data_IF_918974987862
#
_entry.id   IF_918974987862
#
_cell.length_a   1.000
_cell.length_b   1.000
_cell.length_c   1.000
_cell.angle_alpha   90.00
_cell.angle_beta   90.00
_cell.angle_gamma   90.00
#
_symmetry.space_group_name_H-M   'P 1'
#
loop_
_entity.id
_entity.type
_entity.pdbx_description
1 polymer ?
#
# COMPACT_ATOMS: atom_id res chain seq x y z
N UNK A 1 -12.75 -57.26 -32.89
CA UNK A 1 -13.45 -56.93 -33.91
C UNK A 1 -13.50 -55.25 -33.82
N UNK A 2 -13.15 -54.74 -34.94
CA UNK A 2 -13.32 -53.73 -35.87
C UNK A 2 -13.61 -51.86 -35.11
N UNK A 3 -12.66 -50.83 -35.54
CA UNK A 3 -11.95 -50.44 -36.64
C UNK A 3 -11.67 -49.05 -36.02
N UNK A 4 -10.27 -48.64 -36.59
CA UNK A 4 -9.90 -47.07 -36.62
C UNK A 4 -10.94 -46.06 -37.18
N UNK A 5 -10.67 -45.19 -37.40
CA UNK A 5 -11.22 -44.24 -38.29
C UNK A 5 -10.00 -42.65 -37.82
N UNK A 6 -8.50 -42.87 -38.49
CA UNK A 6 -7.94 -41.77 -38.28
C UNK A 6 -8.70 -40.73 -38.95
N UNK A 7 -8.44 -39.37 -38.59
CA UNK A 7 -8.21 -38.08 -39.91
C UNK A 7 -7.11 -37.43 -39.18
N UNK A 8 -6.14 -37.24 -39.84
CA UNK A 8 -5.09 -36.25 -40.42
C UNK A 8 -5.52 -35.39 -41.56
N UNK A 9 -5.41 -33.81 -40.83
CA UNK A 9 -5.45 -32.87 -41.59
C UNK A 9 -4.06 -32.11 -41.29
N UNK A 10 -3.03 -32.58 -42.12
CA UNK A 10 -1.84 -31.47 -42.25
C UNK A 10 -1.92 -30.47 -42.79
N UNK A 11 -1.85 -29.55 -42.24
CA UNK A 11 -1.48 -27.96 -43.14
C UNK A 11 -0.33 -27.84 -43.26
N UNK A 12 -0.21 -27.97 -44.80
CA UNK A 12 0.90 -27.73 -45.25
C UNK A 12 1.75 -26.14 -44.91
N UNK A 13 3.09 -26.26 -45.45
CA UNK A 13 4.16 -24.92 -45.19
C UNK A 13 4.02 -24.61 -46.39
N UNK A 14 3.30 -24.07 -47.65
CA UNK A 14 3.77 -24.01 -48.72
C UNK A 14 3.27 -23.26 -49.60
N UNK A 15 2.18 -22.22 -48.68
CA UNK A 15 1.44 -21.10 -49.38
C UNK A 15 1.91 -19.52 -48.64
N UNK A 16 3.27 -19.46 -48.85
CA UNK A 16 3.04 -18.33 -48.06
C UNK A 16 4.17 -17.26 -48.94
N UNK A 17 4.58 -17.44 -50.15
CA UNK A 17 5.38 -16.45 -51.21
C UNK A 17 4.58 -16.84 -52.25
N UNK A 18 3.95 -15.25 -52.77
CA UNK A 18 4.36 -14.83 -53.94
C UNK A 18 2.88 -13.25 -53.87
N UNK A 19 3.86 -12.23 -53.72
CA UNK A 19 3.65 -11.15 -53.88
C UNK A 19 4.66 -10.00 -53.61
N UNK A 20 5.60 -10.07 -54.53
CA UNK A 20 6.43 -9.03 -54.88
C UNK A 20 6.80 -8.14 -55.98
N UNK A 21 6.04 -6.99 -55.96
CA UNK A 21 6.60 -6.39 -56.67
C UNK A 21 5.85 -5.27 -57.52
N UNK A 22 6.33 -4.09 -57.02
CA UNK A 22 5.27 -2.66 -58.02
C UNK A 22 6.30 -1.63 -57.25
N UNK A 23 7.48 -1.20 -57.91
CA UNK A 23 8.17 -0.22 -58.10
C UNK A 23 7.42 1.20 -58.04
N UNK A 24 7.09 1.89 -57.12
CA UNK A 24 7.14 3.21 -57.45
C UNK A 24 8.06 4.74 -56.71
N UNK A 25 8.55 5.06 -57.92
CA UNK A 25 9.27 5.98 -57.87
C UNK A 25 8.76 7.17 -56.81
N UNK A 26 8.46 7.75 -55.54
CA UNK A 26 7.90 8.77 -54.88
C UNK A 26 8.86 9.97 -54.59
N UNK A 27 8.90 11.35 -54.73
CA UNK A 27 9.84 12.19 -54.34
C UNK A 27 10.36 12.39 -52.95
N UNK A 28 11.31 13.04 -52.75
CA UNK A 28 11.71 13.26 -51.60
C UNK A 28 10.65 14.46 -50.91
N UNK A 29 9.97 13.84 -49.70
CA UNK A 29 9.47 15.09 -49.38
C UNK A 29 10.02 15.31 -48.02
N UNK A 30 10.54 16.18 -47.59
CA UNK A 30 10.98 16.69 -46.55
C UNK A 30 10.46 16.50 -45.78
N UNK A 31 10.91 16.22 -44.48
CA UNK A 31 10.17 15.54 -43.06
C UNK A 31 10.10 17.26 -42.33
N UNK A 32 9.22 17.81 -42.43
CA UNK A 32 8.41 18.52 -41.09
C UNK A 32 8.67 17.84 -40.19
N UNK A 33 9.67 18.41 -38.94
CA UNK A 33 9.73 18.31 -37.81
C UNK A 33 9.13 18.61 -37.33
N UNK A 34 7.45 17.65 -36.98
CA UNK A 34 6.39 17.79 -35.64
C UNK A 34 7.19 18.71 -34.70
N UNK A 35 6.70 19.67 -34.14
CA UNK A 35 6.98 19.84 -32.88
C UNK A 35 6.85 18.68 -32.02
N UNK A 36 8.29 18.91 -31.08
CA UNK A 36 8.01 17.56 -30.05
C UNK A 36 7.49 18.19 -28.60
N UNK A 37 5.77 17.96 -28.77
CA UNK A 37 5.05 18.36 -27.59
C UNK A 37 5.47 17.16 -26.50
N UNK A 38 6.78 16.62 -26.10
CA UNK A 38 6.78 15.86 -25.11
C UNK A 38 5.89 16.51 -23.94
N UNK A 39 4.84 16.21 -23.98
CA UNK A 39 4.00 17.02 -22.48
C UNK A 39 3.42 14.80 -22.21
N UNK A 40 4.93 14.52 -21.24
CA UNK A 40 4.02 13.28 -20.41
C UNK A 40 3.08 13.81 -19.95
N UNK A 41 2.21 12.64 -19.80
CA UNK A 41 0.96 12.23 -19.32
C UNK A 41 0.87 12.86 -17.71
N UNK A 42 0.48 14.18 -16.80
CA UNK A 42 -0.12 14.65 -15.93
C UNK A 42 -0.10 13.21 -15.23
N UNK A 43 1.24 12.74 -14.19
CA UNK A 43 1.02 11.89 -13.61
C UNK A 43 -0.05 11.79 -12.53
N UNK A 44 -0.40 12.82 -12.34
CA UNK A 44 -1.55 13.73 -11.05
C UNK A 44 -3.23 13.44 -11.35
N UNK A 45 -3.78 13.09 -10.96
CA UNK A 45 -5.52 12.99 -10.90
C UNK A 45 -5.46 14.90 -10.56
N UNK A 46 -6.81 15.34 -11.43
CA UNK A 46 -7.36 16.35 -11.24
C UNK A 46 -7.70 16.83 -9.69
N UNK A 47 -7.84 16.21 -9.29
CA UNK A 47 -9.06 16.48 -8.03
C UNK A 47 -7.83 16.81 -6.82
N UNK A 48 -8.36 17.74 -6.21
CA UNK A 48 -7.41 18.14 -4.82
C UNK A 48 -7.43 16.76 -3.52
N UNK A 49 -6.62 16.38 -2.51
CA UNK A 49 -6.66 15.91 -0.99
C UNK A 49 -6.05 16.46 -0.58
N UNK A 50 -6.56 16.40 1.22
CA UNK A 50 -6.48 16.78 1.96
C UNK A 50 -5.75 15.41 3.07
N UNK A 51 -4.70 16.43 3.81
CA UNK A 51 -3.77 15.61 4.59
C UNK A 51 -3.64 16.31 6.14
N UNK A 52 -4.19 15.71 7.09
CA UNK A 52 -3.80 16.16 8.17
C UNK A 52 -2.21 16.10 8.95
N UNK A 53 -1.39 16.57 9.49
CA UNK A 53 -0.54 16.47 9.55
C UNK A 53 -0.18 17.23 11.19
N UNK A 54 0.07 16.14 11.79
CA UNK A 54 0.36 16.75 13.91
C UNK A 54 1.71 16.20 14.20
N UNK A 55 2.26 17.21 14.77
CA UNK A 55 3.52 17.24 15.33
C UNK A 55 3.19 17.37 17.19
N UNK A 56 3.64 16.42 17.71
CA UNK A 56 3.52 16.48 19.52
C UNK A 56 4.28 15.35 20.17
N UNK A 57 4.38 15.48 21.61
CA UNK A 57 5.22 14.86 22.55
C UNK A 57 3.92 13.78 22.91
N UNK A 58 2.95 13.37 22.16
CA UNK A 58 2.37 12.43 23.08
C UNK A 58 1.29 11.73 21.77
N UNK A 59 1.64 10.24 21.60
CA UNK A 59 1.39 9.34 20.26
C UNK A 59 -0.16 9.50 20.08
N UNK A 60 -0.60 8.75 21.21
CA UNK A 60 -2.06 8.57 21.08
C UNK A 60 -2.75 9.84 20.77
N UNK A 61 -2.55 10.72 21.38
CA UNK A 61 -2.84 12.54 20.96
C UNK A 61 -2.65 12.78 19.83
N UNK A 62 -1.55 12.88 19.09
CA UNK A 62 -1.24 13.39 17.59
C UNK A 62 -1.92 12.21 16.63
N UNK A 63 -1.96 11.09 16.81
CA UNK A 63 -3.27 10.25 15.94
C UNK A 63 -4.80 10.78 16.14
N UNK A 64 -5.03 11.25 17.40
CA UNK A 64 -6.31 11.31 17.09
C UNK A 64 -6.38 12.92 16.99
N UNK A 65 -5.77 14.12 17.16
CA UNK A 65 -6.17 15.67 16.33
C UNK A 65 -5.48 15.07 15.09
N UNK A 66 -4.92 14.49 14.50
CA UNK A 66 -4.67 13.89 12.84
C UNK A 66 -6.13 13.81 12.26
N UNK A 67 -6.65 12.45 12.65
CA UNK A 67 -7.97 12.33 12.92
C UNK A 67 -8.70 13.73 12.70
N UNK A 68 -8.58 14.22 13.93
CA UNK A 68 -9.67 15.52 14.16
C UNK A 68 -9.53 16.23 12.92
N UNK A 69 -8.11 16.71 12.60
CA UNK A 69 -8.16 17.76 11.43
C UNK A 69 -9.00 17.71 9.94
N UNK A 70 -8.84 16.04 9.80
CA UNK A 70 -9.54 15.99 8.67
C UNK A 70 -11.11 14.96 8.87
N UNK A 71 -12.01 15.64 9.98
CA UNK A 71 -13.08 15.04 10.38
C UNK A 71 -14.31 15.22 9.29
N UNK A 72 -14.06 16.45 8.81
CA UNK A 72 -15.12 16.58 7.78
C UNK A 72 -14.95 15.88 6.22
N UNK A 73 -13.76 15.28 6.30
CA UNK A 73 -13.57 14.47 5.55
C UNK A 73 -14.19 12.51 5.87
N UNK A 74 -13.92 12.50 6.74
CA UNK A 74 -14.08 11.06 7.08
C UNK A 74 -15.97 10.68 7.89
N UNK A 75 -16.52 11.93 8.31
CA UNK A 75 -17.59 11.79 8.90
C UNK A 75 -18.78 11.69 8.18
N UNK A 76 -19.01 11.55 6.61
CA UNK A 76 -19.79 11.62 5.57
C UNK A 76 -19.30 10.36 5.00
N UNK A 77 -18.24 9.60 5.25
CA UNK A 77 -18.44 8.11 4.63
C UNK A 77 -18.84 7.08 5.79
N UNK A 78 -17.99 7.57 7.05
CA UNK A 78 -18.10 6.55 8.43
C UNK A 78 -19.99 6.94 8.89
N UNK A 79 -21.09 7.76 8.44
CA UNK A 79 -22.36 8.05 8.61
C UNK A 79 -22.91 6.45 7.81
N UNK A 80 -22.59 6.29 6.73
CA UNK A 80 -22.49 5.36 6.05
C UNK A 80 -22.75 4.08 6.05
N UNK A 81 -21.59 3.44 7.25
CA UNK A 81 -21.29 2.57 7.11
C UNK A 81 -21.66 1.56 8.69
N UNK A 82 -21.44 0.54 8.16
CA UNK A 82 -22.35 -0.97 9.12
C UNK A 82 -21.11 -1.02 10.46
N UNK A 83 -19.73 -0.87 9.86
CA UNK A 83 -18.35 -1.60 10.67
C UNK A 83 -17.80 -0.80 10.80
N UNK A 84 -16.54 -0.74 11.76
CA UNK A 84 -15.37 -0.28 11.46
C UNK A 84 -14.09 -1.08 11.22
N UNK A 85 -13.12 -1.29 10.45
CA UNK A 85 -12.26 -2.38 10.31
C UNK A 85 -11.01 -1.13 10.53
N UNK A 86 -10.40 -1.64 11.54
CA UNK A 86 -9.23 -1.07 12.11
C UNK A 86 -8.28 -1.52 11.25
N UNK A 87 -7.42 -1.74 10.47
CA UNK A 87 -5.96 -3.08 9.95
C UNK A 87 -4.70 -1.98 10.31
N UNK A 88 -3.85 -2.62 11.60
CA UNK A 88 -2.40 -2.09 12.10
C UNK A 88 -1.57 -2.58 10.41
N UNK A 89 -0.46 -2.35 11.30
CA UNK A 89 0.77 -3.36 10.73
C UNK A 89 1.21 -4.20 11.31
N UNK A 90 1.22 -5.49 11.12
CA UNK A 90 2.03 -6.32 12.20
C UNK A 90 2.97 -7.14 11.23
N UNK A 91 3.96 -7.02 10.63
CA UNK A 91 5.19 -7.61 9.57
C UNK A 91 5.80 -8.44 10.84
N UNK A 92 6.29 -8.02 11.74
CA UNK A 92 6.48 -8.85 12.98
C UNK A 92 5.49 -9.29 13.82
N UNK A 93 5.96 -10.41 15.09
CA UNK A 93 4.27 -10.62 15.90
C UNK A 93 5.13 -10.36 17.68
N UNK A 94 6.74 -10.32 17.05
CA UNK A 94 7.65 -9.92 18.11
C UNK A 94 8.67 -8.72 18.26
N UNK A 95 8.54 -8.08 17.36
CA UNK A 95 9.10 -6.58 17.56
C UNK A 95 8.34 -5.78 17.17
N UNK A 96 7.97 -4.85 18.41
CA UNK A 96 7.16 -3.68 18.53
C UNK A 96 7.32 -2.46 17.47
N UNK A 97 9.01 -2.49 17.14
CA UNK A 97 9.07 -1.51 16.42
C UNK A 97 8.50 -2.12 14.65
N UNK A 98 8.50 -2.94 14.40
CA UNK A 98 8.06 -3.75 13.32
C UNK A 98 6.23 -3.69 13.01
N UNK A 99 5.30 -3.04 14.29
CA UNK A 99 4.65 -3.50 14.33
C UNK A 99 3.55 -1.78 14.83
N UNK A 100 2.47 -1.57 14.51
CA UNK A 100 1.77 -0.40 15.09
C UNK A 100 1.55 0.10 16.21
N UNK A 101 1.85 0.94 17.28
CA UNK A 101 1.53 1.26 18.30
C UNK A 101 0.29 0.65 19.29
N UNK A 102 0.37 0.09 20.17
CA UNK A 102 -1.40 0.46 20.87
C UNK A 102 -2.06 1.88 21.50
N UNK A 103 -1.15 2.80 21.48
CA UNK A 103 -1.26 4.15 21.98
C UNK A 103 -1.70 4.81 20.61
N UNK A 104 -1.03 4.12 19.32
CA UNK A 104 -2.09 4.55 18.02
C UNK A 104 -3.43 4.58 17.63
N UNK A 105 -3.70 3.05 18.13
CA UNK A 105 -5.04 2.31 17.83
C UNK A 105 -5.64 3.24 19.08
N UNK A 106 -5.25 3.44 20.40
CA UNK A 106 -5.98 4.12 21.26
C UNK A 106 -6.91 5.65 20.91
N UNK A 107 -5.59 6.35 19.93
CA UNK A 107 -5.62 7.85 19.20
C UNK A 107 -7.03 7.32 18.49
N UNK A 108 -6.98 6.57 17.06
CA UNK A 108 -8.05 6.28 16.44
C UNK A 108 -9.32 5.65 17.20
N UNK A 109 -9.40 4.60 18.39
CA UNK A 109 -10.47 4.83 19.02
C UNK A 109 -11.17 5.70 19.62
N UNK A 110 -10.33 6.72 20.27
CA UNK A 110 -10.95 7.83 20.87
C UNK A 110 -11.59 8.35 19.86
N UNK A 111 -11.11 8.79 19.17
CA UNK A 111 -12.06 9.65 17.38
C UNK A 111 -13.14 8.48 17.01
N UNK A 112 -13.28 7.27 16.85
CA UNK A 112 -13.90 6.77 16.42
C UNK A 112 -14.91 6.67 17.81
N UNK A 113 -14.78 6.59 18.95
CA UNK A 113 -15.82 5.81 19.76
C UNK A 113 -17.07 6.39 20.50
N UNK A 114 -16.81 7.95 20.48
CA UNK A 114 -18.24 9.15 20.28
C UNK A 114 -18.52 9.29 19.02
N UNK A 115 -18.20 8.67 17.67
CA UNK A 115 -19.05 9.00 16.51
C UNK A 115 -19.19 7.69 15.66
N UNK A 116 -19.27 6.85 16.15
CA UNK A 116 -19.77 5.72 15.62
C UNK A 116 -20.30 4.35 16.57
N UNK A 117 -21.34 3.86 16.42
CA UNK A 117 -21.66 2.55 17.31
C UNK A 117 -22.19 1.56 16.92
N UNK A 118 -21.37 0.95 15.52
CA UNK A 118 -21.40 -0.05 15.63
C UNK A 118 -20.30 -0.71 15.79
N UNK A 119 -20.29 -1.93 15.56
CA UNK A 119 -19.06 -2.53 15.48
C UNK A 119 -17.57 -2.26 15.12
N UNK A 120 -16.71 -2.18 15.92
CA UNK A 120 -14.98 -2.28 15.80
C UNK A 120 -14.52 -3.26 15.56
N UNK A 121 -13.70 -3.53 14.68
CA UNK A 121 -12.40 -4.49 14.55
C UNK A 121 -11.33 -4.43 14.33
N UNK A 122 -10.47 -4.40 14.94
CA UNK A 122 -9.05 -4.56 14.86
C UNK A 122 -8.57 -6.24 14.14
N UNK A 123 -7.94 -5.96 12.90
CA UNK A 123 -8.34 -7.25 11.81
C UNK A 123 -6.67 -6.88 11.14
N UNK A 124 -6.26 -7.81 11.11
CA UNK A 124 -4.53 -7.70 10.90
C UNK A 124 -4.28 -9.89 10.51
N UNK A 125 -3.56 -9.74 8.96
CA UNK A 125 -2.95 -11.49 8.42
C UNK A 125 -1.42 -11.13 8.95
N UNK A 126 -0.93 -11.04 10.26
CA UNK A 126 0.51 -11.24 10.09
C UNK A 126 0.90 -12.20 9.89
N UNK A 127 2.50 -11.76 9.48
CA UNK A 127 3.60 -12.88 8.70
C UNK A 127 3.32 -14.04 9.63
N UNK A 128 3.06 -14.11 11.11
CA UNK A 128 3.22 -14.53 12.36
C UNK A 128 2.00 -15.04 12.75
N UNK A 129 2.21 -15.62 13.96
CA UNK A 129 1.12 -15.33 14.93
C UNK A 129 0.06 -14.49 15.34
N UNK A 130 -0.66 -13.71 14.47
CA UNK A 130 -1.61 -12.88 14.41
C UNK A 130 -1.88 -12.44 16.08
N UNK A 131 -2.79 -13.59 16.35
CA UNK A 131 -3.37 -13.26 17.83
C UNK A 131 -2.46 -13.08 19.07
N UNK A 132 -0.96 -13.51 19.02
CA UNK A 132 0.26 -14.24 19.96
C UNK A 132 0.85 -12.62 19.65
N UNK A 133 0.84 -11.86 18.08
CA UNK A 133 1.08 -10.30 18.33
C UNK A 133 0.80 -9.38 18.86
N UNK A 134 -0.64 -9.48 18.95
CA UNK A 134 -1.90 -8.95 19.75
C UNK A 134 -1.77 -8.90 21.34
N UNK A 135 -1.65 -10.16 22.01
CA UNK A 135 -1.18 -9.94 23.20
C UNK A 135 0.23 -9.43 22.85
N UNK A 136 1.25 -9.47 22.52
CA UNK A 136 2.54 -9.05 22.41
C UNK A 136 2.53 -7.67 22.65
N UNK A 137 2.31 -7.30 21.83
CA UNK A 137 1.94 -5.42 21.81
C UNK A 137 0.23 -5.03 22.37
N UNK A 138 0.20 -5.74 23.02
CA UNK A 138 -0.97 -5.13 24.11
C UNK A 138 -2.09 -4.61 23.57
N UNK A 139 -2.67 -5.18 22.28
CA UNK A 139 -3.94 -5.21 21.49
C UNK A 139 -5.23 -5.68 22.15
N UNK A 140 -4.97 -6.90 23.17
CA UNK A 140 -5.75 -7.41 24.09
C UNK A 140 -6.23 -6.57 25.04
N UNK A 141 -5.24 -5.25 25.69
CA UNK A 141 -5.94 -4.50 26.27
C UNK A 141 -6.98 -3.68 26.07
N UNK A 142 -6.95 -3.21 24.88
CA UNK A 142 -7.74 -2.70 24.35
C UNK A 142 -9.54 -2.45 24.16
N UNK A 143 -10.07 -3.61 23.97
CA UNK A 143 -11.31 -4.06 24.49
C UNK A 143 -11.83 -4.16 25.92
N UNK A 144 -11.29 -4.19 27.08
CA UNK A 144 -11.24 -3.96 28.28
C UNK A 144 -11.35 -2.06 28.54
N UNK A 145 -10.71 -1.48 27.93
CA UNK A 145 -10.36 -0.09 28.06
C UNK A 145 -11.40 0.64 27.56
N UNK A 146 -12.03 0.44 26.29
CA UNK A 146 -12.80 0.92 25.54
C UNK A 146 -14.63 -0.17 25.58
N UNK A 147 -14.65 -0.24 26.76
CA UNK A 147 -15.74 -1.09 27.35
C UNK A 147 -17.29 -0.37 26.79
N UNK A 148 -17.44 0.58 26.20
CA UNK A 148 -18.97 1.23 25.67
C UNK A 148 -18.94 1.21 24.10
N UNK A 149 -17.59 0.20 23.45
CA UNK A 149 -17.99 0.29 22.12
C UNK A 149 -17.55 -1.46 21.82
N UNK A 150 -18.49 -2.04 20.49
CA UNK A 150 -18.29 -3.26 20.79
C UNK A 150 -16.69 -3.46 19.44
N UNK A 151 -15.39 -2.98 20.33
CA UNK A 151 -14.18 -3.91 19.79
C UNK A 151 -14.14 -5.16 20.14
N UNK A 152 -13.49 -5.90 18.86
CA UNK A 152 -13.20 -6.95 18.51
C UNK A 152 -11.77 -7.17 17.74
N UNK A 153 -10.59 -7.75 18.40
CA UNK A 153 -9.58 -8.39 17.75
C UNK A 153 -9.99 -9.45 16.64
N UNK A 154 -9.56 -9.31 15.70
CA UNK A 154 -9.45 -10.48 14.23
C UNK A 154 -8.39 -10.92 13.62
N UNK A 155 -7.97 -12.31 13.77
CA UNK A 155 -7.04 -12.23 12.55
C UNK A 155 -7.98 -13.05 11.24
N UNK A 156 -7.43 -12.19 10.46
CA UNK A 156 -8.10 -12.78 9.17
C UNK A 156 -7.72 -13.86 8.43
N UNK A 157 -6.04 -14.45 8.87
CA UNK A 157 -6.25 -15.87 8.28
C UNK A 157 -7.51 -17.05 9.03
N UNK A 158 -7.43 -16.68 10.12
CA UNK A 158 -8.45 -17.92 10.94
C UNK A 158 -10.14 -17.61 10.52
N UNK A 159 -10.27 -16.30 9.90
CA UNK A 159 -11.68 -16.10 9.35
C UNK A 159 -11.77 -16.45 8.04
N UNK A 160 -10.78 -17.24 7.37
CA UNK A 160 -10.88 -17.86 5.93
C UNK A 160 -11.60 -17.21 4.68
N UNK A 161 -12.45 -16.49 4.99
CA UNK A 161 -13.27 -15.46 4.04
C UNK A 161 -12.09 -14.72 3.45
N UNK A 162 -12.21 -14.74 1.57
CA UNK A 162 -11.53 -13.92 0.93
C UNK A 162 -11.72 -13.89 -0.44
N UNK A 163 -11.56 -13.21 -1.13
CA UNK A 163 -11.66 -12.92 -2.80
C UNK A 163 -10.21 -13.11 -3.41
N UNK A 164 -10.51 -13.80 -4.34
CA UNK A 164 -9.16 -14.20 -5.44
C UNK A 164 -8.80 -12.96 -6.20
N UNK A 165 -7.71 -12.42 -6.17
CA UNK A 165 -7.04 -11.75 -6.72
C UNK A 165 -5.77 -12.21 -7.84
N UNK A 166 -5.53 -11.95 -9.12
CA UNK A 166 -4.22 -12.36 -10.05
C UNK A 166 -3.57 -11.23 -10.26
N UNK A 167 -2.27 -12.06 -9.44
CA UNK A 167 -1.14 -10.44 -9.48
C UNK A 167 0.25 -11.46 -10.46
N UNK A 168 0.84 -10.89 -10.83
CA UNK A 168 2.09 -11.05 -11.63
C UNK A 168 3.56 -12.17 -10.76
N UNK A 169 4.05 -13.28 -11.17
CA UNK A 169 4.85 -13.60 -10.45
C UNK A 169 6.37 -12.75 -11.37
N UNK A 170 7.59 -13.03 -11.04
CA UNK A 170 8.96 -12.75 -11.50
C UNK A 170 9.07 -13.14 -13.15
N UNK A 171 8.43 -13.78 -13.72
CA UNK A 171 8.06 -14.06 -15.16
C UNK A 171 6.79 -13.49 -15.84
N UNK A 172 6.35 -13.23 -14.61
CA UNK A 172 4.54 -12.66 -15.66
C UNK A 172 3.48 -13.45 -15.73
N UNK A 173 3.79 -13.93 -15.16
CA UNK A 173 2.22 -14.88 -15.19
C UNK A 173 0.89 -14.83 -14.70
N UNK A 174 0.20 -14.86 -14.39
CA UNK A 174 -0.41 -14.56 -13.35
C UNK A 174 -0.75 -15.73 -12.36
N UNK A 175 -0.75 -14.96 -11.37
CA UNK A 175 -0.70 -15.91 -9.69
C UNK A 175 -2.05 -15.65 -9.00
N UNK A 176 -3.20 -16.74 -8.87
CA UNK A 176 -3.67 -15.96 -7.72
C UNK A 176 -3.68 -15.78 -6.34
N UNK A 177 -4.09 -14.69 -5.50
CA UNK A 177 -3.88 -14.74 -4.21
C UNK A 177 -5.08 -14.01 -3.79
N UNK A 178 -5.17 -14.85 -2.16
CA UNK A 178 -6.24 -14.85 -1.73
C UNK A 178 -6.69 -13.35 -0.98
N UNK A 179 -6.90 -12.66 -1.29
CA UNK A 179 -7.04 -11.12 -0.43
C UNK A 179 -8.49 -11.20 0.93
N UNK A 180 -8.06 -11.26 1.60
CA UNK A 180 -9.38 -10.67 3.08
C UNK A 180 -10.51 -9.90 2.69
N UNK A 181 -11.45 -10.79 2.95
CA UNK A 181 -13.15 -10.26 2.43
C UNK A 181 -13.50 -9.33 3.09
N UNK A 182 -12.79 -8.89 4.45
CA UNK A 182 -12.89 -8.09 5.52
C UNK A 182 -11.89 -6.83 5.14
N UNK A 183 -11.62 -6.83 4.20
CA UNK A 183 -11.09 -5.56 3.96
C UNK A 183 -11.33 -5.11 2.63
N UNK A 184 -12.07 -5.63 1.71
CA UNK A 184 -13.12 -5.47 0.70
C UNK A 184 -14.59 -5.53 0.97
N UNK A 185 -14.83 -5.06 1.90
CA UNK A 185 -16.63 -5.34 2.40
C UNK A 185 -16.61 -3.62 2.17
N UNK A 186 -17.94 -3.09 1.31
CA UNK A 186 -18.40 -2.15 1.29
C UNK A 186 -19.26 -1.51 2.00
N UNK A 187 -19.62 -2.13 3.08
CA UNK A 187 -20.55 -1.55 3.82
C UNK A 187 -19.68 -1.24 5.23
N UNK A 188 -17.95 -1.59 5.33
CA UNK A 188 -16.90 -1.32 6.21
C UNK A 188 -16.39 0.24 6.38
N UNK A 189 -16.29 0.69 7.36
CA UNK A 189 -15.07 2.11 7.13
C UNK A 189 -13.54 1.47 7.67
N UNK A 190 -12.92 1.09 6.55
CA UNK A 190 -11.84 0.75 6.54
C UNK A 190 -10.24 1.81 6.84
N UNK A 191 -10.21 1.67 8.03
CA UNK A 191 -8.87 2.60 8.36
C UNK A 191 -7.61 1.91 8.51
N UNK A 192 -6.60 2.37 7.62
CA UNK A 192 -5.26 1.74 7.71
C UNK A 192 -4.46 2.72 8.88
N UNK A 193 -4.17 1.72 9.64
CA UNK A 193 -3.27 1.96 10.58
C UNK A 193 -1.31 1.60 10.51
N UNK A 194 -1.38 2.35 9.69
CA UNK A 194 0.47 2.23 8.89
C UNK A 194 1.06 3.10 9.67
N UNK A 195 2.53 2.48 9.88
CA UNK A 195 3.82 3.26 10.36
C UNK A 195 4.28 3.60 9.35
N UNK A 196 5.34 5.25 10.11
CA UNK A 196 6.41 5.28 8.71
C UNK A 196 7.99 4.70 9.19
N UNK A 197 7.89 3.76 7.77
CA UNK A 197 9.29 2.93 8.23
C UNK A 197 9.76 2.36 6.98
N UNK A 198 11.34 2.58 7.05
CA UNK A 198 12.27 1.77 5.84
C UNK A 198 11.52 0.54 5.38
N UNK A 199 12.39 -0.20 4.22
CA UNK A 199 11.78 -1.45 4.02
C UNK A 199 13.33 -1.71 2.43
N UNK A 200 12.95 -2.88 2.67
CA UNK A 200 14.30 -3.60 2.36
C UNK A 200 14.29 -4.10 0.38
N UNK A 201 12.74 -3.41 0.08
CA UNK A 201 12.61 -3.40 -1.20
C UNK A 201 11.69 -2.64 -2.17
N UNK A 202 11.00 -1.60 -1.26
CA UNK A 202 10.30 -0.80 -1.65
C UNK A 202 10.48 0.63 -1.21
N UNK A 203 11.52 0.80 -0.75
CA UNK A 203 12.19 1.97 -0.32
C UNK A 203 11.39 2.31 1.44
N UNK A 204 10.16 1.99 1.24
CA UNK A 204 9.41 2.80 2.81
C UNK A 204 8.23 1.94 2.58
N UNK A 205 7.80 1.21 3.90
CA UNK A 205 6.35 1.09 4.28
C UNK A 205 5.50 2.21 4.85
N UNK A 206 4.00 2.52 4.31
CA UNK A 206 3.13 2.94 4.69
C UNK A 206 2.22 2.86 4.35
N UNK A 207 1.11 3.50 3.97
CA UNK A 207 -0.27 3.24 4.18
C UNK A 207 -0.66 1.98 2.82
N UNK A 208 -0.18 2.30 1.78
CA UNK A 208 -0.45 1.77 0.68
C UNK A 208 -0.13 0.33 0.61
N UNK A 209 1.31 0.26 0.90
CA UNK A 209 1.94 -0.78 1.39
C UNK A 209 1.31 -1.32 2.15
N UNK A 210 1.32 -1.23 3.56
CA UNK A 210 0.44 -1.52 4.72
C UNK A 210 -0.91 -2.18 4.17
N UNK A 211 -1.79 -1.44 3.57
CA UNK A 211 -3.03 -2.32 3.24
C UNK A 211 -2.73 -3.71 2.28
N UNK A 212 -2.08 -3.39 1.08
CA UNK A 212 -2.07 -4.42 -0.19
C UNK A 212 -1.10 -5.27 0.38
N UNK A 213 0.00 -5.48 1.06
CA UNK A 213 0.97 -6.49 1.16
C UNK A 213 0.00 -7.05 2.90
N UNK A 214 -0.51 -6.63 3.55
CA UNK A 214 -1.28 -6.86 4.68
C UNK A 214 -2.58 -7.85 4.24
N UNK A 215 -3.14 -7.76 2.94
CA UNK A 215 -4.88 -8.34 2.92
C UNK A 215 -4.31 -9.76 2.15
N UNK A 216 -3.40 -10.13 1.73
CA UNK A 216 -3.08 -11.44 0.95
C UNK A 216 -3.28 -12.27 2.50
N UNK A 217 -3.74 -13.79 2.55
CA UNK A 217 -3.98 -14.61 3.23
C UNK A 217 -2.53 -15.51 3.86
N UNK A 218 -2.45 -16.51 4.77
CA UNK A 218 -1.70 -17.33 4.58
C UNK A 218 -2.49 -18.62 5.45
N UNK A 219 -2.16 -19.55 5.11
CA UNK A 219 -2.84 -20.84 6.05
C UNK A 219 -3.42 -20.86 7.52
N UNK A 220 -3.93 -21.26 7.70
CA UNK A 220 -4.40 -20.75 9.49
C UNK A 220 -4.15 -21.68 10.66
N UNK A 221 -3.63 -21.80 11.52
CA UNK A 221 -2.95 -22.03 12.44
C UNK A 221 -3.62 -24.01 12.24
N UNK A 222 -2.51 -25.35 12.04
CA UNK A 222 -2.91 -26.16 11.91
C UNK A 222 -3.39 -27.16 10.69
N UNK A 223 -3.94 -25.99 9.48
CA UNK A 223 -3.76 -25.92 7.90
C UNK A 223 -2.90 -26.83 7.69
N UNK A 224 -3.40 -27.65 6.74
CA UNK A 224 -2.19 -28.73 5.70
C UNK A 224 -2.67 -28.87 4.43
N UNK A 225 -2.34 -28.31 3.26
CA UNK A 225 -1.13 -28.41 3.33
C UNK A 225 -1.00 -26.98 3.63
N UNK A 226 0.55 -26.21 4.23
CA UNK A 226 0.86 -24.85 4.46
C UNK A 226 0.90 -24.36 3.46
N UNK A 227 0.41 -23.22 3.42
CA UNK A 227 0.62 -22.22 2.12
C UNK A 227 0.83 -20.41 2.62
N UNK A 228 1.33 -19.44 2.07
CA UNK A 228 1.27 -18.30 2.01
C UNK A 228 1.21 -17.64 0.84
N UNK A 229 0.14 -16.83 0.57
CA UNK A 229 -0.06 -15.91 -0.43
C UNK A 229 0.96 -14.47 -0.79
N UNK A 230 1.20 -14.34 0.35
CA UNK A 230 2.12 -13.03 0.84
C UNK A 230 3.47 -13.15 0.11
N UNK A 231 3.81 -14.57 0.00
CA UNK A 231 5.08 -15.24 -0.74
C UNK A 231 5.52 -14.25 -2.58
N UNK A 232 3.96 -14.61 -2.90
CA UNK A 232 3.90 -14.31 -4.28
C UNK A 232 4.45 -12.60 -4.68
N UNK A 233 4.12 -12.23 -3.94
CA UNK A 233 4.93 -10.41 -3.74
C UNK A 233 6.21 -10.62 -3.72
N UNK A 234 6.76 -11.36 -3.84
CA UNK A 234 8.45 -10.61 -3.52
C UNK A 234 9.13 -11.59 -4.77
N UNK A 235 8.47 -12.00 -5.74
CA UNK A 235 9.49 -12.56 -7.17
C UNK A 235 10.70 -11.56 -7.43
N UNK A 236 10.68 -10.25 -7.17
CA UNK A 236 11.30 -9.23 -7.54
C UNK A 236 11.42 -7.72 -7.23
N UNK A 237 11.98 -7.07 -7.16
CA UNK A 237 11.65 -5.26 -6.77
C UNK A 237 10.55 -4.94 -7.87
N UNK A 238 10.93 -4.68 -9.38
CA UNK A 238 9.89 -4.48 -10.17
C UNK A 238 8.60 -4.89 -10.09
N UNK A 239 8.46 -6.36 -10.35
CA UNK A 239 7.23 -7.12 -9.49
C UNK A 239 6.69 -6.72 -8.73
N UNK A 240 7.12 -6.63 -7.22
CA UNK A 240 6.78 -6.12 -5.84
C UNK A 240 6.10 -5.18 -6.24
N UNK A 241 6.53 -3.76 -6.51
CA UNK A 241 6.14 -2.65 -7.01
C UNK A 241 4.89 -2.61 -7.83
N UNK A 242 4.82 -3.22 -8.93
CA UNK A 242 3.85 -3.37 -9.78
C UNK A 242 2.33 -4.30 -8.83
N UNK A 243 2.65 -5.69 -8.46
CA UNK A 243 1.73 -6.23 -7.54
C UNK A 243 1.29 -5.32 -6.50
N UNK A 244 1.72 -4.69 -5.84
CA UNK A 244 1.35 -3.54 -4.96
C UNK A 244 -0.14 -2.69 -5.42
N UNK A 245 0.39 -1.81 -6.87
CA UNK A 245 -0.11 -0.86 -7.61
C UNK A 245 -1.68 -2.03 -7.72
N UNK A 246 -1.51 -3.48 -8.46
CA UNK A 246 -2.65 -4.09 -8.66
C UNK A 246 -3.41 -4.45 -7.56
N UNK A 247 -2.95 -4.33 -6.83
CA UNK A 247 -3.67 -4.87 -5.36
C UNK A 247 -4.30 -3.58 -4.34
N UNK A 248 -3.62 -2.75 -4.68
CA UNK A 248 -4.49 -0.97 -4.81
C UNK A 248 -5.37 -0.52 -5.38
N UNK A 249 -5.01 -0.95 -7.05
CA UNK A 249 -6.12 -0.63 -7.52
C UNK A 249 -7.68 -1.74 -7.55
N UNK A 250 -7.30 -2.80 -6.89
CA UNK A 250 -8.66 -3.60 -6.47
C UNK A 250 -9.19 -3.13 -5.16
N UNK A 251 -8.17 -2.91 -4.04
CA UNK A 251 -8.91 -2.29 -2.68
C UNK A 251 -8.91 -1.03 -2.60
N UNK A 252 -8.33 -0.19 -3.65
CA UNK A 252 -9.19 1.62 -3.69
C UNK A 252 -10.72 1.74 -3.57
N UNK A 253 -11.26 0.99 -4.02
CA UNK A 253 -13.02 1.30 -4.39
C UNK A 253 -13.82 1.37 -2.21
N UNK A 254 -12.54 0.12 -1.15
CA UNK A 254 -13.28 -0.13 -0.20
C UNK A 254 -12.49 0.94 0.73
N UNK A 255 -11.35 1.55 0.56
CA UNK A 255 -10.74 2.32 1.13
C UNK A 255 -11.15 3.39 1.43
N UNK A 256 -11.20 3.88 2.80
CA UNK A 256 -12.09 5.01 3.58
C UNK A 256 -11.13 6.19 4.25
N UNK A 257 -10.03 5.57 4.78
CA UNK A 257 -9.15 6.56 5.28
C UNK A 257 -7.93 6.23 5.72
N UNK A 258 -6.64 6.64 6.55
CA UNK A 258 -5.52 6.07 6.67
C UNK A 258 -5.07 6.97 7.91
N UNK A 259 -4.40 6.45 9.06
CA UNK A 259 -3.44 7.43 9.81
C UNK A 259 -2.04 6.84 9.78
N UNK A 260 -1.20 6.97 8.86
CA UNK A 260 0.52 6.95 9.16
C UNK A 260 1.39 7.42 11.00
N UNK A 261 1.17 6.21 11.61
CA UNK A 261 1.93 6.63 13.03
C UNK A 261 3.42 6.95 12.28
N UNK A 262 4.11 8.13 12.84
CA UNK A 262 5.86 8.56 12.68
C UNK A 262 5.83 9.09 14.03
N UNK A 263 5.60 9.02 15.39
CA UNK A 263 5.78 9.46 16.54
C UNK A 263 6.87 8.68 16.74
N UNK A 264 7.20 7.80 16.58
CA UNK A 264 9.12 7.21 16.23
C UNK A 264 8.72 5.71 15.26
N UNK A 265 9.40 6.50 13.68
CA UNK A 265 9.53 5.50 12.92
C UNK A 265 10.57 4.86 13.22
N UNK A 266 11.02 3.97 12.06
CA UNK A 266 12.22 3.22 11.81
C UNK A 266 12.81 3.45 10.49
N UNK A 267 14.30 4.02 10.86
CA UNK A 267 15.16 3.65 10.01
C UNK A 267 15.86 2.79 9.45
N UNK A 268 16.83 2.87 7.98
CA UNK A 268 17.98 1.75 7.97
C UNK A 268 17.31 0.24 7.52
N UNK A 269 17.83 -0.65 8.28
CA UNK A 269 17.32 -1.98 7.63
C UNK A 269 16.23 -2.74 7.97
N UNK A 270 14.79 -1.90 8.02
CA UNK A 270 13.81 -2.11 7.93
C UNK A 270 13.27 -3.78 6.95
N UNK A 271 12.27 -4.00 7.05
CA UNK A 271 11.14 -3.30 7.90
C UNK A 271 10.57 -3.94 9.62
N UNK A 272 11.84 -4.81 9.81
CA UNK A 272 11.87 -5.32 10.94
C UNK A 272 13.29 -5.38 11.72
N UNK A 273 14.48 -4.29 11.03
CA UNK A 273 16.07 -4.85 11.54
C UNK A 273 16.61 -3.24 11.84
N UNK A 274 15.78 -1.93 11.67
CA UNK A 274 16.14 -0.36 11.44
C UNK A 274 16.26 0.07 13.05
N UNK A 275 16.47 1.09 13.00
CA UNK A 275 16.78 1.48 14.21
C UNK A 275 15.65 2.76 14.43
N UNK A 276 15.08 3.04 15.36
CA UNK A 276 14.31 4.19 15.79
C UNK A 276 14.71 5.54 14.82
N UNK A 277 13.68 6.17 15.17
CA UNK A 277 13.68 7.67 14.45
C UNK A 277 12.46 8.76 15.23
N UNK A 278 12.69 9.55 16.51
CA UNK A 278 11.74 10.30 16.75
C UNK A 278 11.65 11.40 15.79
N UNK A 279 10.17 10.88 15.06
CA UNK A 279 9.52 12.20 13.59
C UNK A 279 8.68 12.59 14.46
N UNK A 280 8.15 12.13 15.76
CA UNK A 280 6.87 12.78 16.86
C UNK A 280 5.91 13.22 15.99
N UNK A 281 5.40 12.87 14.81
CA UNK A 281 4.44 13.36 13.90
C UNK A 281 3.44 12.19 14.31
N UNK A 282 1.87 12.55 13.60
CA UNK A 282 1.02 11.84 12.91
C UNK A 282 0.42 12.06 11.71
N UNK A 283 -0.21 11.29 10.51
CA UNK A 283 -0.91 11.97 8.90
C UNK A 283 -2.03 11.10 8.68
N UNK A 284 -2.92 12.00 8.81
CA UNK A 284 -4.20 11.36 8.06
C UNK A 284 -4.42 11.70 7.16
N UNK A 285 -5.74 11.02 6.33
CA UNK A 285 -6.20 11.42 5.17
C UNK A 285 -7.10 10.47 4.69
N UNK A 286 -8.31 10.44 4.07
CA UNK A 286 -8.92 9.90 3.38
C UNK A 286 -8.62 9.36 1.63
N UNK A 287 -7.28 10.01 1.33
CA UNK A 287 -6.58 9.46 0.24
C UNK A 287 -5.06 8.79 0.75
N UNK A 288 -4.82 7.36 0.83
CA UNK A 288 -3.83 6.82 0.95
C UNK A 288 -2.47 7.34 0.03
N UNK A 289 -2.88 7.23 -0.72
CA UNK A 289 -1.42 7.85 -1.99
C UNK A 289 -0.97 9.57 -1.43
N UNK A 290 -2.02 10.33 -1.02
CA UNK A 290 -1.51 11.69 -0.46
C UNK A 290 -0.92 11.38 0.51
N UNK A 291 -1.39 10.89 1.42
CA UNK A 291 -1.00 10.58 2.89
C UNK A 291 0.41 9.56 3.15
N UNK A 292 1.04 8.92 1.69
CA UNK A 292 2.06 8.35 1.92
C UNK A 292 3.21 9.38 1.05
N UNK A 293 2.82 10.14 0.00
CA UNK A 293 3.52 11.35 -0.20
C UNK A 293 4.04 12.35 0.82
N UNK A 294 2.78 12.57 1.58
CA UNK A 294 3.66 13.09 2.49
C UNK A 294 4.20 13.04 3.54
N UNK A 295 3.96 11.34 3.53
CA UNK A 295 4.59 10.13 4.48
C UNK A 295 6.22 10.35 4.11
N UNK A 296 6.89 10.18 2.88
CA UNK A 296 7.89 10.30 1.90
C UNK A 296 8.51 11.53 1.79
N UNK A 297 7.45 12.66 2.19
CA UNK A 297 8.26 13.40 2.53
C UNK A 297 8.80 13.98 3.36
N UNK A 298 8.28 13.61 4.47
CA UNK A 298 8.45 13.51 6.24
C UNK A 298 9.76 12.66 6.83
N UNK A 299 10.11 11.84 5.54
CA UNK A 299 10.71 10.89 5.74
C UNK A 299 12.34 11.19 4.88
N UNK A 300 12.31 12.60 4.30
CA UNK A 300 13.36 13.00 3.32
C UNK A 300 14.22 11.85 2.52
N UNK A 301 12.95 11.68 1.60
CA UNK A 301 13.00 10.39 0.66
C UNK A 301 12.65 10.94 -0.23
N UNK A 302 13.55 11.07 -1.59
CA UNK A 302 12.71 10.69 -3.55
C UNK A 302 11.97 10.17 -3.12
N UNK A 303 10.26 10.26 -3.52
CA UNK A 303 9.09 9.64 -4.04
C UNK A 303 9.13 9.14 -4.91
N UNK A 304 9.99 9.63 -5.78
CA UNK A 304 10.08 8.76 -7.28
C UNK A 304 10.49 7.74 -6.96
N UNK A 305 11.57 7.14 -5.54
CA UNK A 305 12.12 5.71 -5.79
C UNK A 305 11.19 4.72 -4.88
N UNK A 306 10.21 5.26 -4.76
CA UNK A 306 8.51 4.35 -4.30
C UNK A 306 8.08 3.80 -5.58
N UNK A 307 7.86 2.98 -6.65
CA UNK A 307 7.43 2.38 -7.45
C UNK A 307 6.25 2.40 -7.24
N UNK A 308 5.90 1.64 -6.16
CA UNK A 308 4.33 1.78 -6.11
C UNK A 308 3.50 2.62 -5.80
N UNK A 309 4.38 4.16 -5.55
CA UNK A 309 3.42 4.93 -5.41
C UNK A 309 3.28 5.58 -6.94
N UNK A 310 4.65 5.70 -7.19
CA UNK A 310 5.19 6.26 -8.99
C UNK A 310 3.53 5.91 -9.85
N UNK A 311 3.33 4.08 -9.33
CA UNK A 311 2.20 3.43 -9.99
C UNK A 311 0.68 3.84 -10.11
N UNK A 312 0.75 4.00 -8.42
CA UNK A 312 -0.40 4.51 -8.11
C UNK A 312 -0.81 5.99 -8.46
N UNK A 313 -0.05 6.84 -8.44
CA UNK A 313 -0.29 7.92 -9.17
C UNK A 313 -0.01 8.41 -10.68
N UNK A 314 0.01 7.24 -11.60
CA UNK A 314 -0.23 6.80 -12.90
C UNK A 314 -1.59 6.40 -13.06
N UNK A 315 -1.74 4.97 -12.28
CA UNK A 315 -2.96 4.64 -12.40
C UNK A 315 -3.89 5.44 -11.83
N UNK A 316 -3.91 6.84 -11.65
CA UNK A 316 -4.82 7.92 -10.64
C UNK A 316 -5.48 7.08 -9.67
N UNK A 317 -5.16 6.34 -8.58
CA UNK A 317 -5.89 5.72 -7.30
C UNK A 317 -5.53 6.44 -6.73
N UNK A 318 -4.44 7.63 -6.56
CA UNK A 318 -4.80 8.54 -5.43
C UNK A 318 -4.41 9.97 -5.83
N UNK A 319 -4.05 11.30 -4.83
CA UNK A 319 -3.33 11.95 -5.15
C UNK A 319 -1.80 12.42 -5.22
N UNK A 320 -0.69 12.58 -5.88
CA UNK A 320 0.86 12.16 -5.79
C UNK A 320 1.64 13.56 -5.86
N UNK A 321 0.63 15.27 -6.32
CA UNK A 321 1.07 16.17 -6.86
C UNK A 321 0.98 16.83 -5.29
N UNK A 322 2.27 17.23 -4.97
CA UNK A 322 2.41 18.14 -3.53
C UNK A 322 1.52 19.23 -3.74
N UNK A 323 1.65 19.85 -5.54
CA UNK A 323 0.50 21.37 -5.50
C UNK A 323 -1.24 21.28 -4.99
N UNK A 324 -1.23 19.75 -5.27
CA UNK A 324 -2.91 19.24 -5.46
C UNK A 324 -3.32 18.80 -3.73
N UNK A 325 -2.15 18.62 -2.69
CA UNK A 325 -2.09 18.45 -1.49
C UNK A 325 -2.62 19.77 -0.40
N UNK A 326 -3.69 19.54 0.06
CA UNK A 326 -3.67 20.70 1.00
C UNK A 326 -3.38 20.19 2.52
N UNK A 327 -2.40 20.66 3.17
CA UNK A 327 -2.00 20.14 4.47
C UNK A 327 -2.73 20.66 5.28
N UNK A 328 -3.06 20.21 6.18
CA UNK A 328 -4.07 20.99 8.00
C UNK A 328 -3.15 20.44 8.54
N UNK A 329 -2.27 21.42 9.15
CA UNK A 329 -1.30 21.50 10.24
C UNK A 329 -0.11 22.27 9.95
N UNK A 330 1.46 22.16 10.81
CA UNK A 330 2.22 22.44 10.58
C UNK A 330 3.30 22.94 9.33
N UNK A 331 3.90 23.47 8.99
CA UNK A 331 4.60 23.38 7.88
C UNK A 331 5.59 22.29 7.68
N UNK A 332 5.87 21.45 6.48
CA UNK A 332 6.51 20.00 6.60
C UNK A 332 8.02 20.15 6.47
N UNK A 333 8.50 21.39 6.28
CA UNK A 333 9.94 21.78 6.43
C UNK A 333 10.68 21.55 7.60
N UNK A 334 10.25 22.27 8.61
CA UNK A 334 10.64 21.89 10.01
C UNK A 334 10.63 20.54 10.64
N UNK A 335 10.07 19.56 10.01
CA UNK A 335 9.60 18.48 10.34
C UNK A 335 10.35 17.01 9.81
N UNK A 336 10.81 17.42 8.48
CA UNK A 336 11.56 16.67 7.85
C UNK A 336 12.46 16.20 8.82
N UNK A 337 12.87 14.49 8.35
CA UNK A 337 13.99 13.56 9.14
C UNK A 337 14.34 13.10 7.99
N UNK A 338 15.35 13.29 7.74
CA UNK A 338 16.30 12.34 6.80
C UNK A 338 16.94 11.37 6.78
N UNK A 339 15.45 10.18 6.76
CA UNK A 339 15.89 8.63 7.43
C UNK A 339 16.72 8.08 6.54
N UNK A 340 17.61 7.43 7.44
CA UNK A 340 18.93 6.36 6.78
C UNK A 340 18.59 5.15 5.93
N UNK A 341 18.63 5.04 4.77
CA UNK A 341 18.22 4.26 4.08
C UNK A 341 18.57 2.95 4.27
N UNK A 342 17.53 2.06 3.74
CA UNK A 342 18.07 0.09 3.50
C UNK A 342 19.86 -0.09 3.31
N UNK A 343 20.31 -0.77 4.02
CA UNK A 343 21.70 -1.18 3.10
C UNK A 343 21.73 -1.65 1.54
N UNK A 344 20.40 -2.14 1.18
CA UNK A 344 20.17 -2.74 0.00
C UNK A 344 19.41 -1.67 -1.19
N UNK A 345 19.72 -0.25 -1.08
CA UNK A 345 19.03 0.62 -1.75
C UNK A 345 19.67 0.73 -3.14
N UNK A 346 20.24 0.27 -3.34
CA UNK A 346 20.71 -0.03 -5.23
C UNK A 346 20.01 -0.82 -5.62
N UNK A 347 19.93 -1.99 -4.78
CA UNK A 347 18.94 -3.00 -5.65
C UNK A 347 17.50 -2.56 -5.45
N UNK A 348 16.92 -1.84 -4.80
CA UNK A 348 15.62 -1.42 -4.37
C UNK A 348 15.10 -0.09 -5.62
N UNK A 349 16.11 0.17 -5.89
CA UNK A 349 16.00 0.99 -7.01
C UNK A 349 15.76 0.37 -8.26
N UNK A 350 16.35 -0.68 -8.25
CA UNK A 350 16.83 -1.44 -9.84
C UNK A 350 14.93 -1.72 -10.34
N UNK A 351 13.85 -1.60 -9.99
CA UNK A 351 12.40 -1.47 -10.47
C UNK A 351 12.72 0.04 -11.35
N UNK A 352 13.40 0.69 -11.39
CA UNK A 352 13.30 1.77 -12.13
C UNK A 352 14.38 1.34 -13.38
N UNK A 353 15.03 0.20 -13.74
CA UNK A 353 15.47 -0.50 -14.61
C UNK A 353 17.33 -0.25 -14.37
N UNK A 354 17.89 -0.11 -15.13
CA UNK A 354 19.58 -0.54 -14.68
C UNK A 354 19.94 0.96 -14.36
N UNK A 355 20.62 1.20 -13.49
CA UNK A 355 21.19 2.52 -13.52
C UNK A 355 22.38 2.66 -12.73
N UNK A 356 23.10 3.86 -13.44
CA UNK A 356 24.80 3.66 -13.08
C UNK A 356 24.98 4.76 -12.33
N UNK A 357 24.11 5.17 -11.80
CA UNK A 357 23.98 6.18 -10.43
C UNK A 357 22.99 6.19 -9.61
N UNK A 358 22.64 6.58 -8.34
CA UNK A 358 21.45 6.55 -7.86
C UNK A 358 20.92 8.50 -7.57
N UNK A 359 19.95 8.46 -7.90
CA UNK A 359 19.17 9.58 -8.25
C UNK A 359 19.58 10.12 -6.81
N UNK A 360 19.79 11.99 -6.81
CA UNK A 360 20.13 12.56 -5.55
C UNK A 360 18.36 12.38 -4.74
N UNK A 361 19.06 12.37 -3.21
CA UNK A 361 17.47 12.73 -2.42
C UNK A 361 16.77 14.46 -2.78
N UNK A 362 15.88 14.17 -2.20
CA UNK A 362 15.43 15.47 -2.63
C UNK A 362 16.29 16.61 -1.70
N UNK A 363 16.87 17.77 -1.73
CA UNK A 363 17.13 18.85 -0.53
C UNK A 363 16.66 19.53 -0.08
#
# INVERSE_FOLDING_TARGET
MLKSCGMKTGISRRNFLWSAGVLATSPLLSARQAPSSSTSPSKSPDFRSIVGVVHGEDRRRNVYESLLSIEDQILPILKTKKSVVIKPNNVSTVNQMAATHADALRGMLDFLAPRFKGPIFIAESSAGRTLQGFDNFKYTALPPEFKSTDLKLIDLNEEAKYEILPILDANLHAVPVRLAARLLDPDAFILCAAMMKTHNVTVATLSVKNMTLGAPLHSALGETPRWNDKRHYHGGVRQTHFDIFLTAQKMKPFWSATVIDGFEGMEGNGPSNGQPVASRVAIASTDLVAADRVGVELMGINPDWLGYLSFCAQGRIGQYDMSKIDIRGPKLDGLIKNYALHGDIERELQWMGPMNEIPPRLG
#
